data_IF_258097070886
#
_entry.id   IF_258097070886
#
_cell.length_a   1.000
_cell.length_b   1.000
_cell.length_c   1.000
_cell.angle_alpha   90.00
_cell.angle_beta   90.00
_cell.angle_gamma   90.00
#
_symmetry.space_group_name_H-M   'P 1'
#
loop_
_entity.id
_entity.type
_entity.pdbx_description
1 polymer ?
#
# COMPACT_ATOMS: atom_id res chain seq x y z
N UNK A 1 25.56 -14.72 8.52
CA UNK A 1 25.77 -15.33 7.31
C UNK A 1 26.10 -14.18 6.11
N UNK A 2 26.96 -14.08 5.01
CA UNK A 2 27.36 -13.06 4.29
C UNK A 2 26.28 -12.69 3.42
N UNK A 3 25.60 -14.03 3.08
CA UNK A 3 24.33 -13.52 2.43
C UNK A 3 22.87 -12.99 2.97
N UNK A 4 23.20 -12.83 4.59
CA UNK A 4 22.18 -11.77 5.30
C UNK A 4 22.56 -10.33 5.78
N UNK A 5 24.03 -10.03 5.57
CA UNK A 5 24.36 -8.45 5.28
C UNK A 5 24.38 -8.04 4.11
N UNK A 6 22.97 -7.27 4.02
CA UNK A 6 22.42 -6.71 2.99
C UNK A 6 23.10 -5.13 2.89
N UNK A 7 24.21 -4.91 2.11
CA UNK A 7 24.73 -3.95 1.25
C UNK A 7 24.01 -2.81 0.38
N UNK A 8 24.48 -1.60 0.74
CA UNK A 8 23.64 -0.15 -0.38
C UNK A 8 24.47 -0.38 -1.17
N UNK A 9 23.55 0.10 -2.21
CA UNK A 9 23.59 -0.07 -3.67
C UNK A 9 25.27 0.37 -3.84
N UNK A 10 25.76 -0.74 -4.64
CA UNK A 10 27.35 -0.22 -4.82
C UNK A 10 28.37 0.33 -3.85
N UNK A 11 27.93 -0.26 -2.74
CA UNK A 11 28.97 0.43 -1.11
C UNK A 11 28.99 -0.94 -0.11
N UNK A 12 30.08 -0.98 0.27
CA UNK A 12 30.44 -1.98 1.25
C UNK A 12 29.74 -1.65 2.36
N UNK A 13 28.74 -0.85 2.63
CA UNK A 13 28.26 -0.45 4.14
C UNK A 13 27.23 -1.01 4.11
N UNK A 14 26.68 -1.77 5.25
CA UNK A 14 25.81 -2.66 5.50
C UNK A 14 24.56 -1.83 5.56
N UNK A 15 23.41 -1.87 4.90
CA UNK A 15 22.18 -0.74 5.05
C UNK A 15 21.02 -2.17 6.43
N UNK A 16 20.99 -3.76 5.94
CA UNK A 16 19.93 -4.60 6.58
C UNK A 16 20.75 -5.63 6.90
N UNK A 17 20.45 -6.03 8.06
CA UNK A 17 20.86 -7.37 8.56
C UNK A 17 19.47 -8.00 8.62
N UNK A 18 19.38 -8.88 7.18
CA UNK A 18 18.42 -10.05 7.31
C UNK A 18 18.54 -11.19 8.29
N UNK A 19 17.07 -11.80 8.63
CA UNK A 19 17.26 -13.10 9.34
C UNK A 19 18.40 -14.06 9.08
N UNK A 20 18.92 -14.34 9.41
CA UNK A 20 19.90 -15.47 8.73
C UNK A 20 19.47 -17.00 9.58
N UNK A 21 19.23 -17.35 10.57
CA UNK A 21 18.81 -18.35 11.06
C UNK A 21 17.65 -18.10 12.66
N UNK A 22 16.72 -18.94 12.83
CA UNK A 22 15.88 -19.55 13.89
C UNK A 22 16.40 -20.44 14.45
N UNK A 23 17.14 -20.44 15.67
CA UNK A 23 17.17 -21.40 16.53
C UNK A 23 16.66 -21.87 17.70
N UNK A 24 16.14 -23.30 18.13
CA UNK A 24 15.47 -23.43 19.25
C UNK A 24 16.88 -23.87 20.54
N UNK A 25 15.95 -24.28 21.82
CA UNK A 25 17.00 -24.56 22.81
C UNK A 25 17.41 -26.27 22.72
N UNK A 26 16.98 -26.60 21.52
CA UNK A 26 17.32 -28.13 21.79
C UNK A 26 18.28 -28.24 20.13
N UNK A 27 18.90 -27.31 19.86
CA UNK A 27 19.37 -27.40 18.74
C UNK A 27 19.01 -27.36 17.39
N UNK A 28 17.50 -27.40 17.36
CA UNK A 28 16.73 -27.48 15.74
C UNK A 28 16.45 -26.01 15.61
N UNK A 29 17.05 -26.50 13.73
CA UNK A 29 17.39 -24.90 13.23
C UNK A 29 16.34 -24.48 11.51
N UNK A 30 16.44 -23.32 11.62
CA UNK A 30 15.73 -22.83 10.42
C UNK A 30 16.97 -21.61 10.43
N UNK A 31 17.28 -22.28 9.02
CA UNK A 31 17.92 -20.99 8.05
C UNK A 31 17.59 -20.68 6.69
N UNK A 32 18.00 -19.30 6.60
CA UNK A 32 17.48 -18.15 5.81
C UNK A 32 18.86 -18.08 4.93
N UNK A 33 18.83 -17.95 3.23
CA UNK A 33 19.24 -17.43 2.32
C UNK A 33 19.16 -16.60 1.88
N UNK A 34 19.48 -15.85 1.06
CA UNK A 34 19.55 -14.46 0.09
C UNK A 34 19.51 -14.48 -0.99
N UNK A 35 19.42 -14.15 -2.33
CA UNK A 35 20.28 -13.36 -3.05
C UNK A 35 20.04 -11.33 -3.03
N UNK A 36 21.58 -10.88 -3.40
CA UNK A 36 21.88 -9.62 -3.45
C UNK A 36 21.74 -9.28 -4.54
N UNK A 37 21.16 -8.53 -5.28
CA UNK A 37 21.07 -7.94 -6.42
C UNK A 37 21.88 -5.86 -5.93
N UNK A 38 23.56 -6.28 -5.84
CA UNK A 38 24.30 -4.85 -5.47
C UNK A 38 23.86 -4.11 -6.46
N UNK A 39 23.19 -4.21 -7.66
CA UNK A 39 23.37 -2.79 -9.04
C UNK A 39 22.27 -2.57 -8.42
N UNK A 40 21.39 -2.92 -8.19
CA UNK A 40 20.11 -2.14 -7.94
C UNK A 40 19.59 -2.17 -5.92
N UNK A 41 20.90 -2.56 -5.57
CA UNK A 41 20.73 -2.12 -3.89
C UNK A 41 19.55 -3.07 -3.07
N UNK A 42 18.94 -4.08 -4.29
CA UNK A 42 17.65 -4.64 -3.69
C UNK A 42 18.07 -6.22 -3.01
N UNK A 43 17.67 -7.24 -2.20
CA UNK A 43 17.83 -8.48 -1.95
C UNK A 43 16.34 -9.28 -2.06
N UNK A 44 16.55 -10.32 -1.76
CA UNK A 44 15.51 -11.48 -1.83
C UNK A 44 15.74 -12.46 -1.54
N UNK A 45 14.71 -13.25 -0.98
CA UNK A 45 14.68 -14.45 -0.07
C UNK A 45 15.15 -15.33 -1.53
N UNK A 46 16.43 -16.76 -1.44
CA UNK A 46 16.08 -17.85 -1.78
C UNK A 46 16.22 -19.03 -1.41
N UNK A 47 16.24 -19.01 -0.52
CA UNK A 47 15.87 -20.59 0.59
C UNK A 47 15.64 -20.48 1.97
N UNK A 48 14.97 -21.48 2.47
CA UNK A 48 14.69 -21.70 3.84
C UNK A 48 14.88 -23.03 3.82
N UNK A 49 15.89 -23.70 4.81
CA UNK A 49 16.35 -24.58 4.99
C UNK A 49 16.00 -25.13 6.22
N UNK A 50 15.15 -25.97 6.99
CA UNK A 50 14.87 -26.40 8.17
C UNK A 50 15.01 -28.33 8.59
N UNK A 51 14.21 -28.22 9.50
CA UNK A 51 14.50 -29.89 10.48
C UNK A 51 16.32 -30.15 10.29
N UNK A 52 17.11 -29.16 10.40
CA UNK A 52 18.35 -29.58 10.67
C UNK A 52 18.95 -29.36 11.99
N UNK A 53 20.04 -29.99 12.67
CA UNK A 53 20.18 -29.63 14.18
C UNK A 53 21.59 -30.04 14.00
N UNK A 54 22.50 -29.25 14.15
CA UNK A 54 24.20 -28.84 13.90
C UNK A 54 24.90 -29.59 15.19
N UNK A 55 24.39 -29.40 16.52
CA UNK A 55 24.61 -30.07 17.60
C UNK A 55 24.09 -31.54 17.30
N UNK A 56 23.49 -32.52 17.04
CA UNK A 56 23.26 -33.81 17.07
C UNK A 56 23.98 -34.07 15.31
N UNK A 57 24.90 -33.57 14.44
CA UNK A 57 25.15 -33.55 13.02
C UNK A 57 24.27 -34.09 12.09
N UNK A 58 22.54 -33.28 12.46
CA UNK A 58 21.56 -33.42 11.26
C UNK A 58 21.44 -32.57 10.50
N UNK A 59 22.44 -32.60 9.00
CA UNK A 59 21.95 -31.29 8.33
C UNK A 59 20.59 -31.13 7.88
N UNK A 60 19.72 -30.40 7.52
CA UNK A 60 18.86 -29.98 6.87
C UNK A 60 17.93 -30.53 5.95
N UNK A 61 17.38 -31.83 5.64
CA UNK A 61 17.03 -32.34 4.56
C UNK A 61 15.77 -31.70 3.66
N UNK A 62 14.90 -31.23 4.14
CA UNK A 62 14.67 -29.78 3.75
C UNK A 62 14.52 -28.40 3.07
N UNK A 63 14.23 -28.12 1.87
CA UNK A 63 14.73 -26.77 1.52
C UNK A 63 13.27 -26.25 0.79
N UNK A 64 12.94 -25.15 1.07
CA UNK A 64 12.00 -24.28 0.22
C UNK A 64 13.32 -22.99 -0.33
N UNK A 65 12.80 -23.35 -1.78
CA UNK A 65 13.45 -22.71 -3.09
C UNK A 65 12.69 -21.80 -3.40
N UNK A 66 12.82 -20.02 -3.91
CA UNK A 66 12.38 -19.24 -4.44
C UNK A 66 12.96 -18.96 -6.04
N UNK A 67 12.18 -19.06 -6.82
CA UNK A 67 12.71 -18.54 -8.18
C UNK A 67 12.20 -17.16 -8.44
N UNK A 68 12.96 -16.81 -9.52
CA UNK A 68 12.27 -14.87 -9.88
C UNK A 68 12.45 -15.25 -11.29
N UNK A 69 11.79 -14.51 -11.90
CA UNK A 69 11.88 -13.66 -12.93
C UNK A 69 12.24 -12.45 -13.30
N UNK A 70 12.43 -11.82 -14.46
CA UNK A 70 12.66 -10.46 -14.29
C UNK A 70 11.33 -9.72 -14.72
N UNK A 71 11.11 -8.45 -13.71
CA UNK A 71 9.71 -7.57 -14.39
C UNK A 71 9.63 -6.51 -15.62
N UNK A 72 8.71 -6.45 -16.45
CA UNK A 72 8.85 -5.56 -17.54
C UNK A 72 9.69 -4.30 -17.30
N UNK A 73 10.49 -3.86 -17.60
CA UNK A 73 10.76 -2.61 -17.44
C UNK A 73 10.24 -1.58 -16.82
N UNK A 74 8.65 -1.18 -16.98
CA UNK A 74 7.88 -0.61 -17.09
C UNK A 74 7.43 -0.71 -15.32
N UNK A 75 7.98 -1.50 -15.39
CA UNK A 75 6.88 -1.78 -13.38
C UNK A 75 8.13 -2.02 -12.51
N UNK A 76 9.32 -1.32 -12.92
CA UNK A 76 10.44 -1.11 -12.18
C UNK A 76 10.39 0.41 -11.51
N UNK A 77 10.17 0.55 -10.10
CA UNK A 77 10.28 1.90 -9.70
C UNK A 77 11.50 1.60 -8.76
N UNK A 78 11.70 3.41 -8.64
CA UNK A 78 13.28 3.09 -7.89
C UNK A 78 12.40 3.81 -6.39
N UNK A 79 12.76 3.61 -5.65
CA UNK A 79 12.77 4.04 -3.68
C UNK A 79 13.63 4.20 -3.34
N UNK A 80 14.42 5.55 -2.58
CA UNK A 80 15.64 5.67 -1.84
C UNK A 80 15.23 5.32 -0.43
N UNK A 81 16.36 5.08 0.22
CA UNK A 81 16.46 4.61 1.77
C UNK A 81 17.92 4.45 2.08
N UNK A 82 17.87 5.58 3.58
CA UNK A 82 19.49 5.75 3.50
C UNK A 82 20.34 6.46 3.01
N UNK A 83 19.72 6.76 1.71
CA UNK A 83 20.61 7.80 0.40
C UNK A 83 21.06 6.43 -0.59
N UNK A 84 20.92 5.59 -0.70
CA UNK A 84 20.42 4.43 -1.16
C UNK A 84 19.45 4.04 -1.99
N UNK A 85 19.93 4.11 -3.38
CA UNK A 85 18.62 3.29 -4.50
C UNK A 85 18.49 2.15 -4.31
N UNK A 86 17.00 1.89 -4.16
CA UNK A 86 16.40 0.42 -4.21
C UNK A 86 15.80 -0.06 -5.70
N UNK A 87 15.98 -0.98 -6.22
CA UNK A 87 15.17 -1.23 -7.33
C UNK A 87 14.76 -2.84 -7.69
N UNK A 88 13.53 -3.17 -7.25
CA UNK A 88 13.08 -4.45 -7.49
C UNK A 88 12.65 -4.45 -9.04
N UNK A 89 14.09 -5.48 -9.68
CA UNK A 89 13.58 -5.82 -10.78
C UNK A 89 13.41 -7.20 -11.33
N UNK A 90 12.73 -7.90 -10.33
CA UNK A 90 12.54 -8.97 -10.15
C UNK A 90 10.99 -9.23 -9.71
N UNK A 91 9.94 -10.66 -9.96
CA UNK A 91 9.16 -10.88 -8.93
C UNK A 91 9.08 -12.76 -8.92
N UNK A 92 8.64 -12.96 -7.83
CA UNK A 92 8.56 -14.18 -7.76
C UNK A 92 8.08 -15.19 -8.81
N UNK A 93 8.59 -16.04 -9.43
CA UNK A 93 8.27 -16.98 -10.49
C UNK A 93 7.63 -18.32 -10.12
N UNK A 94 8.34 -19.03 -8.72
CA UNK A 94 8.41 -20.44 -8.48
C UNK A 94 8.22 -20.40 -7.33
N UNK A 95 7.76 -21.14 -6.24
CA UNK A 95 7.92 -21.68 -4.90
C UNK A 95 8.37 -23.62 -5.26
N UNK A 96 9.32 -23.78 -4.48
CA UNK A 96 9.29 -25.24 -4.41
C UNK A 96 10.00 -25.71 -2.73
N UNK A 97 9.29 -27.25 -3.01
CA UNK A 97 9.66 -27.46 -1.61
C UNK A 97 10.71 -28.85 -2.00
N UNK A 98 11.45 -29.10 -1.64
CA UNK A 98 12.78 -29.85 -1.92
C UNK A 98 13.22 -30.91 -0.19
N UNK A 99 13.33 -32.13 -0.54
CA UNK A 99 13.07 -33.47 0.48
C UNK A 99 14.91 -33.81 0.09
N UNK A 100 15.83 -33.83 0.60
CA UNK A 100 17.43 -34.14 -0.21
C UNK A 100 17.49 -33.92 -1.48
N UNK A 101 17.35 -32.28 -1.92
CA UNK A 101 17.68 -32.03 -2.97
C UNK A 101 16.75 -32.26 -4.24
N UNK A 102 15.98 -33.31 -3.91
CA UNK A 102 14.35 -33.79 -5.11
C UNK A 102 13.27 -32.87 -4.55
N UNK A 103 12.82 -32.04 -5.56
CA UNK A 103 12.00 -31.19 -6.01
C UNK A 103 10.26 -32.41 -5.09
N UNK A 104 9.53 -31.95 -3.93
CA UNK A 104 8.57 -32.53 -4.05
C UNK A 104 7.03 -32.39 -4.14
N UNK A 105 7.02 -31.05 -3.91
CA UNK A 105 5.86 -30.28 -4.56
C UNK A 105 7.05 -28.45 -5.08
N UNK A 106 6.11 -28.07 -5.78
CA UNK A 106 5.95 -26.86 -6.63
C UNK A 106 4.78 -26.14 -6.81
N UNK A 107 5.28 -24.49 -6.58
CA UNK A 107 3.99 -23.64 -6.94
C UNK A 107 4.70 -22.90 -8.22
N UNK A 108 3.82 -22.63 -9.23
CA UNK A 108 4.01 -22.35 -10.51
C UNK A 108 2.92 -20.72 -10.20
N UNK A 109 3.86 -19.83 -10.58
CA UNK A 109 3.31 -18.59 -10.68
C UNK A 109 3.44 -18.02 -12.33
N UNK A 110 1.97 -17.84 -12.74
CA UNK A 110 1.76 -17.06 -14.19
C UNK A 110 1.02 -15.24 -14.20
N UNK A 111 2.13 -14.85 -14.60
CA UNK A 111 1.61 -13.33 -14.52
C UNK A 111 1.28 -12.91 -16.06
N UNK A 112 0.07 -12.05 -16.11
CA UNK A 112 -0.49 -11.48 -17.33
C UNK A 112 0.37 -10.19 -17.33
N UNK A 113 0.34 -9.78 -18.66
CA UNK A 113 1.19 -8.64 -19.43
C UNK A 113 0.43 -7.84 -18.21
N UNK A 114 1.00 -6.43 -18.40
CA UNK A 114 0.43 -5.73 -17.68
C UNK A 114 -0.70 -4.95 -17.59
N UNK A 115 -1.71 -4.81 -16.69
CA UNK A 115 -3.27 -4.34 -16.89
C UNK A 115 -3.41 -3.15 -17.93
N UNK A 116 -3.67 -2.68 -18.61
CA UNK A 116 -4.88 -1.82 -19.47
C UNK A 116 -4.86 -0.78 -18.38
N UNK A 117 -5.90 -0.62 -17.34
CA UNK A 117 -6.12 0.14 -16.31
C UNK A 117 -4.16 0.60 -15.35
N UNK A 118 -3.71 -0.15 -15.02
CA UNK A 118 -3.10 0.21 -13.82
C UNK A 118 -1.54 0.05 -14.28
N UNK A 119 -1.09 -0.29 -16.02
CA UNK A 119 0.18 -0.43 -16.09
C UNK A 119 0.94 -2.07 -15.75
N UNK A 120 0.60 -2.42 -14.94
CA UNK A 120 0.83 -3.29 -14.26
C UNK A 120 0.83 -4.69 -14.50
N UNK A 121 1.70 -5.57 -14.38
CA UNK A 121 1.19 -7.19 -14.80
C UNK A 121 0.88 -7.36 -13.25
N UNK A 122 -0.22 -8.34 -13.14
CA UNK A 122 -1.04 -9.35 -11.98
C UNK A 122 -1.01 -10.46 -12.14
N UNK A 123 -0.91 -11.09 -10.63
CA UNK A 123 -1.02 -13.20 -10.97
C UNK A 123 -2.12 -13.33 -11.96
N UNK A 124 -1.81 -14.02 -12.78
CA UNK A 124 -3.14 -14.42 -13.90
C UNK A 124 -3.35 -15.75 -13.22
N UNK A 125 -2.80 -16.67 -12.61
CA UNK A 125 -2.92 -18.76 -11.90
C UNK A 125 -1.51 -18.54 -10.89
N UNK A 126 -2.03 -19.45 -9.87
CA UNK A 126 -0.95 -20.57 -9.29
C UNK A 126 -1.70 -22.04 -9.30
N UNK A 127 -0.53 -22.68 -9.88
CA UNK A 127 -0.72 -23.97 -9.99
C UNK A 127 0.16 -24.77 -8.94
N UNK A 128 -0.18 -26.22 -8.36
CA UNK A 128 0.37 -26.67 -7.64
C UNK A 128 0.53 -27.98 -8.50
N UNK A 129 1.82 -28.68 -8.56
CA UNK A 129 2.62 -29.77 -8.77
C UNK A 129 3.41 -30.66 -8.06
N UNK A 130 3.15 -32.03 -8.33
CA UNK A 130 4.09 -32.91 -7.71
C UNK A 130 4.92 -34.01 -8.64
N UNK A 131 5.62 -33.39 -8.98
CA UNK A 131 6.81 -34.44 -9.93
C UNK A 131 6.16 -33.67 -11.16
N UNK A 132 6.02 -34.77 -12.15
CA UNK A 132 5.20 -34.54 -13.35
C UNK A 132 3.46 -33.92 -13.25
N UNK A 133 3.37 -34.12 -11.95
CA UNK A 133 1.71 -34.35 -12.21
C UNK A 133 1.35 -33.08 -11.18
N UNK A 134 0.23 -32.17 -12.02
CA UNK A 134 -0.36 -30.56 -11.49
C UNK A 134 -1.74 -30.64 -11.40
N UNK A 135 -2.23 -30.24 -9.97
CA UNK A 135 -3.85 -29.61 -9.74
C UNK A 135 -4.38 -28.58 -10.64
N UNK A 136 -5.45 -28.23 -11.08
CA UNK A 136 -6.05 -27.56 -11.95
C UNK A 136 -5.57 -26.63 -11.25
N UNK A 137 -4.86 -25.11 -11.87
CA UNK A 137 -4.43 -24.10 -11.49
C UNK A 137 -6.16 -23.03 -10.93
N UNK A 138 -5.52 -22.81 -9.40
CA UNK A 138 -6.85 -21.73 -9.24
C UNK A 138 -5.99 -20.35 -10.18
N UNK A 139 -7.14 -19.64 -10.41
CA UNK A 139 -7.02 -18.71 -11.77
C UNK A 139 -7.71 -17.41 -10.75
N UNK A 140 -6.92 -16.37 -11.25
CA UNK A 140 -7.33 -15.07 -11.04
C UNK A 140 -8.18 -14.13 -12.00
N UNK A 141 -9.26 -14.01 -11.91
CA UNK A 141 -9.76 -12.91 -12.58
C UNK A 141 -9.95 -11.42 -11.98
N UNK A 142 -9.65 -10.44 -12.72
CA UNK A 142 -9.33 -9.03 -12.55
C UNK A 142 -10.70 -8.40 -13.14
N UNK A 143 -11.09 -6.96 -12.84
CA UNK A 143 -11.94 -6.35 -13.43
C UNK A 143 -10.90 -4.95 -13.58
N UNK A 144 -10.70 -4.87 -15.17
CA UNK A 144 -10.24 -3.49 -15.41
C UNK A 144 -11.06 -2.29 -15.35
N UNK A 145 -10.99 -1.36 -14.44
CA UNK A 145 -11.03 0.07 -14.90
C UNK A 145 -10.85 0.81 -16.22
N UNK A 146 -11.67 1.72 -16.27
CA UNK A 146 -11.08 2.39 -17.54
C UNK A 146 -10.32 3.54 -16.86
N UNK A 147 -8.79 4.22 -16.87
CA UNK A 147 -7.98 5.06 -16.96
C UNK A 147 -8.60 6.21 -17.35
N UNK A 148 -9.33 7.24 -16.38
CA UNK A 148 -9.58 8.61 -16.68
C UNK A 148 -10.80 8.52 -15.82
N UNK A 149 -11.02 10.05 -15.69
CA UNK A 149 -12.26 10.19 -15.59
C UNK A 149 -13.46 10.28 -15.67
N UNK A 150 -14.80 9.91 -14.96
CA UNK A 150 -16.18 9.86 -16.29
C UNK A 150 -16.10 11.15 -16.77
N UNK A 151 -17.43 11.31 -17.47
CA UNK A 151 -17.84 12.76 -17.83
C UNK A 151 -18.25 13.74 -16.95
N UNK A 152 -17.89 14.65 -16.96
CA UNK A 152 -18.51 15.47 -15.61
C UNK A 152 -19.76 15.49 -15.57
N UNK A 153 -20.44 15.30 -14.68
CA UNK A 153 -21.23 14.91 -13.46
C UNK A 153 -22.05 16.42 -13.21
N UNK A 154 -22.89 16.68 -13.32
CA UNK A 154 -23.66 18.22 -12.39
C UNK A 154 -24.06 17.45 -10.93
N UNK A 155 -23.45 18.11 -9.96
CA UNK A 155 -24.08 17.57 -8.59
C UNK A 155 -24.73 18.04 -8.09
N UNK A 156 -25.92 19.65 -8.56
CA UNK A 156 -26.56 19.80 -7.76
C UNK A 156 -25.95 20.93 -6.81
N UNK A 157 -24.88 21.17 -6.75
CA UNK A 157 -24.11 21.94 -5.32
C UNK A 157 -23.74 23.80 -6.01
N UNK A 158 -24.43 24.02 -5.59
CA UNK A 158 -24.82 25.86 -6.03
C UNK A 158 -23.85 26.25 -4.73
N UNK A 159 -22.73 26.25 -4.83
CA UNK A 159 -21.82 27.17 -4.02
C UNK A 159 -21.30 28.48 -4.29
N UNK A 160 -21.65 29.41 -3.32
CA UNK A 160 -21.36 30.80 -3.19
C UNK A 160 -20.00 31.25 -3.58
N UNK A 161 -19.16 30.67 -2.95
CA UNK A 161 -17.36 30.81 -3.08
C UNK A 161 -16.72 28.86 -2.83
N UNK A 162 -17.06 28.91 -4.24
CA UNK A 162 -16.30 27.39 -4.87
C UNK A 162 -15.19 27.68 -4.49
N UNK A 163 -14.15 28.36 -4.75
CA UNK A 163 -12.64 28.46 -4.29
C UNK A 163 -12.15 28.02 -3.15
N UNK A 164 -13.05 28.58 -2.05
CA UNK A 164 -13.00 27.75 -0.93
C UNK A 164 -13.84 26.85 -0.26
N UNK A 165 -14.92 25.85 -1.39
CA UNK A 165 -14.85 25.02 -1.24
C UNK A 165 -13.98 24.01 -0.81
N UNK A 166 -14.16 22.42 0.26
CA UNK A 166 -13.04 21.87 0.98
C UNK A 166 -13.80 20.49 0.45
N UNK A 167 -13.40 19.48 -0.17
CA UNK A 167 -13.75 17.89 0.33
C UNK A 167 -13.34 17.61 1.77
N UNK A 168 -14.24 17.14 2.49
CA UNK A 168 -13.68 16.08 3.72
C UNK A 168 -14.67 15.24 3.79
N UNK A 169 -14.57 14.14 4.38
CA UNK A 169 -15.56 13.20 4.83
C UNK A 169 -15.93 13.40 6.71
N UNK A 170 -17.16 14.02 6.72
CA UNK A 170 -16.93 14.77 7.85
C UNK A 170 -18.02 13.70 8.66
N UNK A 171 -18.26 12.31 8.28
CA UNK A 171 -19.36 11.63 8.74
C UNK A 171 -18.26 10.42 8.96
N UNK A 172 -17.67 10.36 8.37
CA UNK A 172 -17.07 8.57 8.77
C UNK A 172 -17.38 7.90 7.49
N UNK A 173 -18.14 8.43 6.74
CA UNK A 173 -18.49 7.00 5.89
C UNK A 173 -17.48 6.87 4.90
N UNK A 174 -16.71 7.19 4.10
CA UNK A 174 -15.75 6.63 3.39
C UNK A 174 -15.61 7.57 2.24
N UNK A 175 -16.81 8.94 2.08
CA UNK A 175 -16.87 9.40 0.94
C UNK A 175 -16.25 10.63 1.37
N UNK A 176 -15.62 11.91 0.34
CA UNK A 176 -15.89 12.83 0.84
C UNK A 176 -16.80 13.60 0.42
N UNK A 177 -17.58 14.56 1.49
CA UNK A 177 -18.27 15.39 1.71
C UNK A 177 -18.20 16.80 1.29
N UNK A 178 -19.12 18.04 1.07
CA UNK A 178 -18.11 19.21 0.38
C UNK A 178 -18.59 20.09 1.94
N UNK A 179 -17.21 20.99 2.39
CA UNK A 179 -18.04 21.80 3.33
C UNK A 179 -17.15 23.09 2.54
N UNK A 180 -18.37 24.19 2.95
CA UNK A 180 -18.05 25.25 2.10
C UNK A 180 -18.43 26.67 2.41
N UNK A 181 -18.18 28.01 2.49
CA UNK A 181 -19.06 29.01 3.73
C UNK A 181 -20.18 29.63 2.76
N UNK A 182 -21.34 30.00 3.35
CA UNK A 182 -22.28 30.58 2.53
C UNK A 182 -22.76 31.47 1.83
N UNK A 183 -21.51 31.98 1.88
CA UNK A 183 -21.16 33.99 1.36
C UNK A 183 -19.52 33.35 1.00
N UNK A 184 -19.58 34.14 -0.16
CA UNK A 184 -18.17 34.37 -0.82
C UNK A 184 -17.21 35.67 0.00
N UNK A 185 -18.04 36.59 0.99
CA UNK A 185 -17.47 37.21 1.70
C UNK A 185 -17.23 36.75 2.93
N UNK A 186 -15.84 37.30 3.34
CA UNK A 186 -14.98 37.19 4.63
C UNK A 186 -16.02 37.54 5.79
N UNK A 187 -16.42 36.94 6.95
CA UNK A 187 -17.07 37.39 8.21
C UNK A 187 -18.74 37.55 8.05
N UNK A 188 -18.92 37.13 6.57
CA UNK A 188 -20.08 37.08 6.65
C UNK A 188 -20.91 35.65 6.18
N UNK A 189 -22.33 35.10 6.67
CA UNK A 189 -23.00 33.63 6.57
C UNK A 189 -22.31 33.06 7.99
N UNK A 190 -23.01 31.43 7.58
CA UNK A 190 -21.57 30.42 8.44
C UNK A 190 -21.20 29.46 7.23
N UNK A 191 -20.62 27.91 8.10
CA UNK A 191 -20.26 27.10 6.96
C UNK A 191 -20.98 25.81 6.71
N UNK A 192 -21.02 25.81 5.79
CA UNK A 192 -22.17 24.83 4.95
C UNK A 192 -21.71 23.59 4.75
N UNK A 193 -22.55 22.72 4.70
CA UNK A 193 -21.88 20.85 5.06
C UNK A 193 -22.66 20.47 3.62
N UNK A 194 -22.58 19.62 2.28
CA UNK A 194 -23.06 18.82 1.65
C UNK A 194 -22.90 17.30 1.92
N UNK A 195 -23.53 16.51 2.59
CA UNK A 195 -23.05 15.13 2.51
C UNK A 195 -22.85 14.50 1.22
N UNK A 196 -22.30 13.54 0.89
CA UNK A 196 -22.12 12.95 -0.33
C UNK A 196 -22.93 11.57 -0.08
N UNK A 197 -23.27 11.45 -1.29
CA UNK A 197 -24.41 10.24 -1.30
C UNK A 197 -23.77 9.17 -2.43
N UNK A 198 -24.27 8.50 -3.43
CA UNK A 198 -23.98 7.42 -4.20
C UNK A 198 -24.28 8.36 -5.68
N UNK A 199 -24.91 8.95 -5.72
CA UNK A 199 -25.75 9.97 -6.61
C UNK A 199 -25.43 11.68 -6.74
N UNK A 200 -24.45 11.99 -6.03
CA UNK A 200 -24.19 13.49 -5.60
C UNK A 200 -24.16 13.97 -4.45
N UNK A 201 -24.38 14.75 -4.19
CA UNK A 201 -24.47 15.55 -2.89
C UNK A 201 -26.19 16.10 -2.50
N UNK A 202 -26.54 15.49 -0.98
CA UNK A 202 -27.42 15.91 -0.33
C UNK A 202 -28.00 17.38 -0.41
N UNK A 203 -28.63 17.93 0.35
CA UNK A 203 -29.55 19.01 0.89
C UNK A 203 -28.55 19.75 1.68
N UNK A 204 -27.87 21.31 1.58
CA UNK A 204 -26.83 22.05 2.19
C UNK A 204 -27.23 21.97 4.15
N UNK A 205 -26.79 21.31 4.83
CA UNK A 205 -26.83 21.67 6.48
C UNK A 205 -25.95 22.58 6.98
N UNK A 206 -26.40 23.92 7.59
CA UNK A 206 -25.84 24.62 8.15
C UNK A 206 -24.79 23.69 9.37
N UNK A 207 -23.70 24.47 9.49
CA UNK A 207 -22.69 24.23 10.88
C UNK A 207 -23.03 24.76 12.02
N UNK A 208 -23.89 25.95 11.74
CA UNK A 208 -24.42 26.97 13.18
C UNK A 208 -22.74 27.71 13.18
N UNK A 209 -21.82 27.48 12.45
CA UNK A 209 -20.65 28.16 12.53
C UNK A 209 -20.42 29.34 11.92
N UNK A 210 -19.98 30.48 12.43
CA UNK A 210 -19.88 32.09 11.17
C UNK A 210 -18.35 31.41 10.69
N UNK A 211 -18.53 32.36 9.53
CA UNK A 211 -18.05 32.60 8.70
C UNK A 211 -16.97 33.57 9.10
N UNK A 212 -16.17 33.41 9.64
CA UNK A 212 -15.37 34.71 10.39
C UNK A 212 -14.13 34.70 9.63
N UNK A 213 -13.85 33.97 8.88
CA UNK A 213 -12.18 34.06 7.49
C UNK A 213 -12.11 32.54 7.57
N UNK A 214 -12.36 32.55 6.07
CA UNK A 214 -12.43 31.05 5.18
C UNK A 214 -11.05 30.64 4.65
N UNK A 215 -10.38 32.03 4.32
CA UNK A 215 -9.05 31.87 3.67
C UNK A 215 -7.99 31.14 4.51
N UNK A 216 -7.90 30.76 5.98
CA UNK A 216 -6.80 29.89 6.89
C UNK A 216 -7.91 28.94 7.11
N UNK A 217 -8.69 28.63 6.63
CA UNK A 217 -9.29 26.76 6.82
C UNK A 217 -8.84 25.65 6.29
N UNK A 218 -8.33 24.28 7.49
CA UNK A 218 -7.30 23.62 6.98
C UNK A 218 -8.36 22.56 7.39
N UNK A 219 -8.27 21.53 6.47
CA UNK A 219 -9.05 20.00 6.85
C UNK A 219 -8.42 19.40 7.44
N UNK A 220 -8.32 18.42 8.68
CA UNK A 220 -7.75 17.90 9.70
C UNK A 220 -8.29 16.92 10.46
N UNK A 221 -7.58 15.76 10.46
CA UNK A 221 -8.58 14.92 11.50
C UNK A 221 -8.17 15.25 13.32
N UNK A 222 -9.07 15.99 14.05
CA UNK A 222 -7.98 16.83 14.75
C UNK A 222 -7.79 15.63 15.99
N UNK A 223 -8.94 14.97 16.35
CA UNK A 223 -9.46 14.29 17.73
C UNK A 223 -9.20 12.62 17.86
N UNK A 224 -8.31 12.06 16.12
CA UNK A 224 -7.73 11.04 15.74
C UNK A 224 -9.65 10.26 15.86
N UNK A 225 -10.63 10.29 15.66
CA UNK A 225 -11.98 9.31 15.67
C UNK A 225 -12.19 9.06 13.87
N UNK A 226 -11.13 9.31 13.00
CA UNK A 226 -11.32 8.65 11.43
C UNK A 226 -12.18 10.01 10.77
N UNK A 227 -12.73 10.66 11.36
CA UNK A 227 -13.38 11.97 10.72
C UNK A 227 -12.59 13.13 10.48
N UNK A 228 -12.68 13.82 9.41
CA UNK A 228 -12.28 15.14 8.90
C UNK A 228 -13.01 15.84 9.51
N UNK A 229 -12.05 16.69 10.29
CA UNK A 229 -12.50 18.09 11.12
C UNK A 229 -11.79 19.44 10.23
N UNK A 230 -13.10 20.36 10.33
CA UNK A 230 -12.45 21.58 10.05
C UNK A 230 -11.87 22.72 10.73
N UNK A 231 -10.37 23.13 10.85
CA UNK A 231 -9.83 24.05 11.46
C UNK A 231 -10.00 25.19 11.29
N UNK A 232 -10.26 26.77 11.36
CA UNK A 232 -10.60 28.03 10.94
C UNK A 232 -9.83 29.18 11.77
N UNK A 233 -8.97 29.88 11.24
CA UNK A 233 -8.20 30.62 11.97
C UNK A 233 -9.31 31.96 11.78
N UNK A 234 -9.08 32.51 13.17
CA UNK A 234 -9.81 33.79 13.34
C UNK A 234 -8.94 35.17 13.11
N UNK A 235 -9.30 36.30 12.57
CA UNK A 235 -8.75 37.82 13.36
C UNK A 235 -7.85 37.42 14.83
N UNK A 236 -6.83 37.58 14.93
CA UNK A 236 -6.05 37.89 15.79
C UNK A 236 -5.60 36.39 16.22
N UNK A 237 -5.36 35.70 15.40
CA UNK A 237 -4.08 34.39 15.63
C UNK A 237 -4.85 33.17 16.38
N UNK A 238 -5.99 33.24 16.30
CA UNK A 238 -6.23 32.03 17.51
C UNK A 238 -7.36 31.03 16.24
N UNK A 239 -7.38 29.43 16.63
CA UNK A 239 -7.57 28.65 15.67
C UNK A 239 -8.75 27.81 16.74
N UNK A 240 -10.05 27.69 15.65
CA UNK A 240 -11.39 27.46 16.31
C UNK A 240 -11.28 25.89 15.56
N UNK A 241 -11.73 24.47 16.22
CA UNK A 241 -11.75 23.06 15.18
C UNK A 241 -13.63 23.30 15.34
N UNK A 242 -13.94 22.36 14.27
CA UNK A 242 -15.25 22.13 13.57
C UNK A 242 -15.07 20.67 13.77
N UNK A 243 -14.93 19.81 14.92
CA UNK A 243 -15.39 18.42 14.84
C UNK A 243 -16.07 17.81 13.85
N UNK A 244 -15.90 16.72 13.26
CA UNK A 244 -17.06 16.02 12.35
C UNK A 244 -17.75 14.81 13.07
N UNK A 245 -19.01 14.75 13.16
CA UNK A 245 -19.62 14.26 14.13
C UNK A 245 -20.74 13.80 12.56
N UNK A 246 -21.19 11.86 13.13
CA UNK A 246 -22.58 11.74 12.49
C UNK A 246 -23.50 12.29 12.96
N UNK A 247 -23.72 13.09 12.15
CA UNK A 247 -25.10 14.04 12.50
C UNK A 247 -26.32 13.44 12.98
N UNK A 248 -26.87 13.89 13.65
CA UNK A 248 -28.44 12.99 14.06
C UNK A 248 -29.65 14.52 13.22
#
# INVERSE_FOLDING_TARGET
TADSRIESQGQSTVRTWALSRVRDRSGNAIDFGYVEDTANGSYRIARVQYTGNATQGVAPPYEIRFTYESKPAGEVESVYEAGSVIREVTRLDRVEVLHAGQSIRRYELTHESAAASTGRSRLASLQECAGAECLQPTVFRYQDGTAGFNAELATGAAVPAPAQAMPLDVNGDGREDLVYPSSATSGAGVWMVMLATASGYGAPISSGIANLNHTGAIPIDYDADGRDDLRVRYSGGTWWGMLGHTGG
#
